data_IF_419178491633
#
_entry.id   IF_419178491633
#
_cell.length_a   1.000
_cell.length_b   1.000
_cell.length_c   1.000
_cell.angle_alpha   90.00
_cell.angle_beta   90.00
_cell.angle_gamma   90.00
#
_symmetry.space_group_name_H-M   'P 1'
#
loop_
_entity.id
_entity.type
_entity.pdbx_description
1 polymer ?
#
# COMPACT_ATOMS: atom_id res chain seq x y z
N UNK A 1 17.15 -6.17 -3.48
CA UNK A 1 16.29 -6.70 -2.45
C UNK A 1 15.32 -5.33 -3.09
N UNK A 2 14.25 -5.88 -3.16
CA UNK A 2 12.77 -5.52 -3.13
C UNK A 2 12.12 -4.61 -1.92
N UNK A 3 11.81 -2.98 -2.11
CA UNK A 3 10.87 -2.89 -0.67
C UNK A 3 10.00 -2.28 -1.44
N UNK A 4 8.64 -2.46 -0.56
CA UNK A 4 7.48 -2.02 -1.49
C UNK A 4 6.62 -1.48 -0.03
N UNK A 5 6.43 -0.12 -0.39
CA UNK A 5 5.68 0.80 0.78
C UNK A 5 3.98 1.36 0.23
N UNK A 6 2.91 1.29 0.81
CA UNK A 6 2.09 1.42 0.58
C UNK A 6 0.64 1.18 1.92
N UNK A 7 -0.22 1.35 1.71
CA UNK A 7 -1.05 0.76 2.35
C UNK A 7 -1.48 -0.84 2.53
N UNK A 8 -1.68 -1.14 3.71
CA UNK A 8 -2.58 -2.97 4.39
C UNK A 8 -3.73 -2.82 4.80
N UNK A 9 -4.84 -3.39 4.21
CA UNK A 9 -6.06 -2.48 4.55
C UNK A 9 -6.83 -3.70 4.62
N UNK A 10 -8.02 -3.93 5.87
CA UNK A 10 -9.90 -4.63 5.64
C UNK A 10 -10.40 -3.90 5.16
N UNK A 11 -10.31 -4.64 4.11
CA UNK A 11 -11.41 -4.50 3.06
C UNK A 11 -12.75 -5.14 3.05
N UNK A 12 -13.68 -4.09 2.71
CA UNK A 12 -15.59 -4.53 2.34
C UNK A 12 -15.86 -4.79 1.14
N UNK A 13 -15.77 -5.51 0.47
CA UNK A 13 -16.23 -6.17 -1.30
C UNK A 13 -17.31 -6.44 -1.17
N UNK A 14 -18.02 -5.64 -1.89
CA UNK A 14 -19.61 -6.18 -2.28
C UNK A 14 -19.50 -6.12 -4.23
N UNK A 15 -20.24 -7.36 -4.19
CA UNK A 15 -20.25 -8.17 -5.20
C UNK A 15 -21.92 -8.01 -5.68
N UNK A 16 -22.29 -8.11 -6.90
CA UNK A 16 -24.10 -8.61 -6.84
C UNK A 16 -24.90 -9.87 -6.17
N UNK A 17 -23.59 -10.51 -5.91
CA UNK A 17 -23.94 -12.13 -5.15
C UNK A 17 -23.80 -12.04 -4.39
N UNK A 18 -22.45 -11.19 -3.48
CA UNK A 18 -22.45 -11.37 -1.90
C UNK A 18 -21.19 -10.40 -1.41
N UNK A 19 -21.16 -10.34 -0.09
CA UNK A 19 -20.85 -9.32 0.68
C UNK A 19 -19.60 -9.53 1.53
N UNK A 20 -18.48 -9.52 1.08
CA UNK A 20 -17.17 -10.20 1.70
C UNK A 20 -16.28 -9.13 3.13
N UNK A 21 -16.24 -8.97 4.03
CA UNK A 21 -16.08 -8.54 5.11
C UNK A 21 -14.56 -8.58 5.41
N UNK A 22 -13.81 -8.01 5.98
CA UNK A 22 -12.76 -7.41 6.71
C UNK A 22 -11.95 -8.86 6.12
N UNK A 23 -11.73 -8.41 4.73
CA UNK A 23 -10.70 -9.10 3.57
C UNK A 23 -9.36 -8.55 3.49
N UNK A 24 -8.44 -9.09 3.76
CA UNK A 24 -6.92 -8.62 3.16
C UNK A 24 -7.08 -7.76 2.25
N UNK A 25 -6.50 -6.54 2.36
CA UNK A 25 -6.90 -5.63 1.21
C UNK A 25 -5.44 -4.72 1.05
N UNK A 26 -5.46 -3.65 0.39
CA UNK A 26 -4.56 -2.48 0.15
C UNK A 26 -3.45 -2.50 -0.63
N UNK A 27 -3.02 -1.91 -1.25
CA UNK A 27 -2.35 -1.58 -2.78
C UNK A 27 -0.61 -1.98 -2.08
N UNK A 28 -0.05 -2.23 -1.43
CA UNK A 28 1.42 -2.56 -0.68
C UNK A 28 1.01 -4.19 -0.47
N UNK A 29 0.05 -4.11 0.27
CA UNK A 29 -0.51 -6.20 0.36
C UNK A 29 -0.21 -6.42 -1.16
N UNK A 30 -0.77 -6.72 -2.06
CA UNK A 30 -0.98 -7.18 -3.15
C UNK A 30 -0.17 -7.36 -3.76
N UNK A 31 0.80 -5.44 -4.25
CA UNK A 31 1.96 -5.95 -4.64
C UNK A 31 3.26 -6.52 -4.23
N UNK A 32 2.63 -6.95 -2.87
CA UNK A 32 4.09 -7.68 -1.99
C UNK A 32 3.53 -9.26 -2.34
N UNK A 33 2.35 -9.21 -1.93
CA UNK A 33 2.21 -10.81 -2.71
C UNK A 33 2.46 -11.18 -3.82
N UNK A 34 2.07 -10.52 -4.63
CA UNK A 34 2.39 -10.78 -6.74
C UNK A 34 4.03 -10.66 -6.29
N UNK A 35 4.62 -9.93 -5.73
CA UNK A 35 6.10 -9.77 -5.65
C UNK A 35 7.17 -11.10 -5.41
N UNK A 36 5.83 -11.95 -4.05
CA UNK A 36 6.84 -12.11 -3.30
C UNK A 36 6.77 -14.13 -4.28
N UNK A 37 6.45 -14.23 -5.32
CA UNK A 37 6.61 -15.37 -6.01
C UNK A 37 8.05 -15.41 -6.95
N UNK A 38 8.93 -14.08 -6.81
CA UNK A 38 9.80 -13.53 -7.80
C UNK A 38 11.06 -13.58 -6.85
N UNK A 39 11.09 -12.65 -5.84
CA UNK A 39 11.67 -12.60 -4.50
C UNK A 39 11.33 -12.49 -3.00
N UNK A 40 11.87 -12.05 -2.04
CA UNK A 40 11.26 -11.59 -0.81
C UNK A 40 11.04 -10.11 -0.69
N UNK A 41 10.10 -9.70 -0.72
CA UNK A 41 9.95 -8.08 -0.49
C UNK A 41 10.11 -7.89 0.75
N UNK A 42 10.77 -6.23 1.12
CA UNK A 42 10.17 -5.49 2.57
C UNK A 42 9.29 -5.04 2.62
N UNK A 43 8.03 -5.12 2.97
CA UNK A 43 6.75 -4.33 3.26
C UNK A 43 7.08 -3.12 4.37
N UNK A 44 7.38 -2.09 3.94
CA UNK A 44 6.73 -0.63 4.90
C UNK A 44 5.21 -0.22 4.55
N UNK A 45 4.33 -0.56 6.05
CA UNK A 45 3.13 -0.51 5.79
C UNK A 45 2.58 0.04 7.86
N UNK A 46 1.79 0.03 8.09
CA UNK A 46 0.99 0.42 8.99
C UNK A 46 -0.55 -0.02 9.18
N UNK A 47 -0.71 -1.00 10.31
CA UNK A 47 -2.07 -1.76 10.90
C UNK A 47 -1.91 -1.20 11.82
N UNK A 48 -3.41 -1.49 12.53
CA UNK A 48 -4.13 -1.56 14.05
C UNK A 48 -4.01 -2.51 14.36
N UNK A 49 -3.90 -2.30 15.89
CA UNK A 49 -4.33 -3.84 17.04
C UNK A 49 -5.10 -4.72 16.88
N UNK A 50 -6.02 -4.19 15.66
CA UNK A 50 -7.65 -5.19 15.35
C UNK A 50 -6.95 -5.69 13.65
N UNK A 51 -5.63 -5.96 13.52
CA UNK A 51 -5.33 -6.35 12.33
C UNK A 51 -5.36 -8.12 12.72
N UNK A 52 -5.64 -8.84 11.63
CA UNK A 52 -5.87 -10.66 12.24
C UNK A 52 -4.69 -11.27 11.58
N UNK A 53 -4.64 -11.51 13.25
CA UNK A 53 -3.49 -12.87 13.26
C UNK A 53 -3.18 -13.71 11.92
N UNK A 54 -4.41 -14.41 11.22
CA UNK A 54 -4.08 -14.97 10.48
C UNK A 54 -3.75 -14.30 9.58
N UNK A 55 -3.64 -12.95 8.95
CA UNK A 55 -3.02 -12.14 7.72
C UNK A 55 -1.87 -12.01 8.24
N UNK A 56 -1.17 -11.76 9.57
CA UNK A 56 -0.24 -11.49 9.90
C UNK A 56 0.71 -12.72 9.10
N UNK A 57 0.31 -14.25 9.51
CA UNK A 57 1.11 -14.95 9.78
C UNK A 57 0.90 -15.26 7.86
N UNK A 58 0.23 -15.10 7.12
CA UNK A 58 0.20 -15.18 5.64
C UNK A 58 1.06 -14.58 5.42
N UNK A 59 1.54 -13.21 5.63
CA UNK A 59 2.46 -12.17 4.94
C UNK A 59 3.33 -12.61 5.80
N UNK A 60 4.01 -12.72 6.51
CA UNK A 60 5.34 -13.35 6.87
C UNK A 60 5.70 -14.21 6.13
N UNK A 61 4.94 -14.78 6.03
CA UNK A 61 5.49 -16.83 5.00
C UNK A 61 6.50 -16.71 3.84
N UNK A 62 6.37 -15.29 3.29
CA UNK A 62 6.63 -15.12 2.07
C UNK A 62 7.50 -13.71 1.70
N UNK A 63 7.05 -12.60 2.99
CA UNK A 63 7.20 -11.07 2.78
C UNK A 63 8.00 -10.91 4.35
N UNK A 64 9.83 -10.07 4.02
CA UNK A 64 9.54 -9.37 5.78
C UNK A 64 9.01 -8.36 5.65
N UNK A 65 8.71 -8.41 7.14
CA UNK A 65 7.60 -7.78 7.84
C UNK A 65 8.41 -6.32 9.11
N UNK A 66 9.31 -6.23 8.99
CA UNK A 66 10.22 -5.69 9.69
C UNK A 66 10.05 -4.16 9.45
N UNK A 67 9.32 -3.50 8.44
CA UNK A 67 8.61 -2.04 8.03
C UNK A 67 7.31 -2.34 8.26
N UNK A 68 6.68 -3.41 8.74
CA UNK A 68 5.50 -3.79 9.43
C UNK A 68 5.00 -2.61 10.96
N UNK A 69 4.46 -1.73 10.70
CA UNK A 69 4.26 -0.94 12.10
C UNK A 69 2.93 -1.58 12.38
N UNK A 70 2.64 -1.41 13.98
CA UNK A 70 1.57 -2.28 14.83
C UNK A 70 1.24 -1.00 15.54
N UNK A 71 0.07 -0.15 15.18
CA UNK A 71 -0.28 1.21 16.12
C UNK A 71 -1.42 0.76 16.81
N UNK A 72 -2.07 1.36 18.17
CA UNK A 72 -3.11 1.54 17.98
C UNK A 72 -4.50 2.47 17.92
N UNK A 73 -5.51 1.69 17.85
CA UNK A 73 -6.50 1.74 16.96
C UNK A 73 -6.84 0.71 15.98
N UNK A 74 -7.83 1.45 15.01
CA UNK A 74 -7.62 0.15 13.99
C UNK A 74 -7.39 0.52 12.43
N UNK A 75 -6.87 -0.68 11.64
CA UNK A 75 -6.14 -0.26 10.51
C UNK A 75 -7.33 0.16 9.26
N UNK A 76 -6.34 0.56 8.55
CA UNK A 76 -7.38 1.19 7.41
C UNK A 76 -8.23 0.29 6.62
N UNK A 77 -9.50 1.01 5.91
CA UNK A 77 -10.50 0.00 5.43
C UNK A 77 -11.29 1.00 4.57
N UNK A 78 -11.10 0.00 3.36
CA UNK A 78 -11.90 0.41 2.11
C UNK A 78 -13.42 -0.43 1.89
N UNK A 79 -14.32 0.49 1.42
CA UNK A 79 -15.71 -0.57 1.46
C UNK A 79 -15.60 0.25 0.03
N UNK A 80 -16.54 -0.95 -1.25
CA UNK A 80 -15.98 -0.85 -2.52
C UNK A 80 -16.94 -1.65 -3.00
N UNK A 81 -17.94 -1.17 -4.07
CA UNK A 81 -19.05 -2.15 -4.68
C UNK A 81 -18.89 -1.64 -6.00
N UNK A 82 -19.07 -3.24 -6.36
CA UNK A 82 -19.10 -3.70 -7.93
C UNK A 82 -19.94 -4.12 -8.60
N UNK A 83 -20.34 -3.60 -9.83
CA UNK A 83 -21.47 -3.64 -10.75
C UNK A 83 -21.43 -5.29 -11.31
N UNK A 84 -21.86 -5.84 -12.02
CA UNK A 84 -22.30 -6.97 -12.79
C UNK A 84 -21.49 -7.40 -13.63
N UNK A 85 -20.99 -6.83 -13.98
CA UNK A 85 -19.07 -7.04 -14.72
C UNK A 85 -18.21 -6.92 -13.59
N UNK A 86 -18.02 -6.84 -12.90
CA UNK A 86 -16.92 -6.45 -11.93
C UNK A 86 -16.08 -5.19 -12.64
N UNK A 87 -16.21 -4.86 -13.62
CA UNK A 87 -15.51 -4.04 -13.94
C UNK A 87 -16.00 -2.40 -13.51
N UNK A 88 -16.84 -2.04 -13.15
CA UNK A 88 -17.05 -0.69 -12.38
C UNK A 88 -16.83 -0.83 -10.92
N UNK A 89 -16.60 0.02 -10.54
CA UNK A 89 -15.95 -0.04 -9.21
C UNK A 89 -16.65 1.44 -8.64
N UNK A 90 -17.79 1.13 -7.45
CA UNK A 90 -17.74 2.56 -6.87
C UNK A 90 -17.25 2.36 -4.98
N UNK A 91 -16.59 3.48 -4.70
CA UNK A 91 -15.91 3.89 -3.07
C UNK A 91 -17.86 3.94 -2.32
N UNK A 92 -17.59 3.25 -1.48
CA UNK A 92 -18.65 3.58 -0.32
C UNK A 92 -18.56 4.41 0.68
N UNK A 93 -16.95 3.42 1.08
CA UNK A 93 -16.39 3.95 2.55
C UNK A 93 -14.87 3.83 2.63
N UNK A 94 -14.54 4.80 3.05
CA UNK A 94 -13.08 5.10 3.08
C UNK A 94 -11.92 5.43 4.71
N UNK A 95 -12.05 4.76 5.58
CA UNK A 95 -11.63 4.95 6.91
C UNK A 95 -9.93 5.16 6.82
N UNK A 96 -9.52 5.77 6.93
CA UNK A 96 -7.71 5.91 7.10
C UNK A 96 -7.56 5.41 8.25
N UNK A 97 -8.03 5.82 9.53
CA UNK A 97 -7.31 4.93 11.05
C UNK A 97 -6.10 5.56 11.09
N UNK A 98 -5.73 4.14 11.56
CA UNK A 98 -3.73 4.45 11.79
C UNK A 98 -2.98 5.16 10.63
N UNK A 99 -3.78 4.91 9.32
CA UNK A 99 -3.03 5.30 8.42
C UNK A 99 -2.73 6.70 8.10
N UNK A 100 -3.83 7.36 8.64
CA UNK A 100 -3.85 9.04 8.60
C UNK A 100 -2.60 9.63 9.17
N UNK A 101 -2.28 9.56 10.12
CA UNK A 101 -1.20 9.84 11.04
C UNK A 101 0.34 8.79 11.46
N UNK A 102 0.20 7.80 9.90
CA UNK A 102 1.16 7.12 9.73
C UNK A 102 2.90 8.01 9.22
N UNK A 103 3.50 7.76 10.14
CA UNK A 103 4.74 8.42 9.41
C UNK A 103 5.76 7.55 9.11
N UNK A 104 6.08 7.10 7.87
CA UNK A 104 7.17 5.50 7.38
C UNK A 104 8.48 6.44 7.98
N UNK A 105 8.98 4.97 8.19
CA UNK A 105 10.44 5.39 8.29
C UNK A 105 10.71 4.17 7.52
N UNK A 106 12.41 4.23 6.38
CA UNK A 106 12.74 3.35 6.10
C UNK A 106 13.73 2.10 7.18
N UNK A 107 12.83 0.96 7.69
CA UNK A 107 14.24 0.23 8.59
C UNK A 107 15.12 0.14 8.01
N UNK A 108 16.71 0.14 8.88
CA UNK A 108 18.18 0.13 8.48
C UNK A 108 18.37 -0.93 7.63
N UNK A 109 17.97 -2.48 7.77
CA UNK A 109 18.02 -3.14 6.47
C UNK A 109 17.70 -3.34 5.18
N UNK A 110 16.41 -2.14 5.05
CA UNK A 110 15.51 -2.05 4.02
C UNK A 110 16.13 -0.74 3.31
N UNK A 111 17.22 0.43 3.68
CA UNK A 111 17.86 1.06 3.36
C UNK A 111 18.58 1.04 1.85
N UNK A 112 19.37 -0.04 1.63
CA UNK A 112 20.55 -0.51 0.74
C UNK A 112 19.07 -1.08 -0.62
N UNK A 113 18.26 -1.34 -0.27
CA UNK A 113 17.41 -1.84 -1.48
C UNK A 113 17.62 -1.31 -2.72
N UNK A 114 17.71 -1.97 -4.19
CA UNK A 114 17.98 -1.84 -5.07
C UNK A 114 16.85 -1.42 -5.88
N UNK A 115 15.61 -1.56 -5.35
CA UNK A 115 14.33 -1.28 -6.25
C UNK A 115 13.15 -1.22 -5.12
N UNK A 116 12.26 -0.30 -5.01
CA UNK A 116 11.49 0.47 -4.63
C UNK A 116 10.17 0.53 -5.08
N UNK A 117 9.18 0.45 -4.57
CA UNK A 117 7.63 0.17 -5.40
C UNK A 117 7.12 0.95 -4.16
N UNK A 118 6.76 2.50 -4.63
CA UNK A 118 5.58 3.71 -3.93
C UNK A 118 4.25 3.28 -4.34
N UNK A 119 3.60 1.88 -3.31
CA UNK A 119 2.60 1.70 -4.05
C UNK A 119 1.59 2.77 -3.57
N UNK A 120 0.02 2.68 -4.01
CA UNK A 120 -0.52 4.06 -3.67
C UNK A 120 -0.94 4.06 -2.00
N UNK A 121 -0.40 5.70 -1.76
CA UNK A 121 -0.47 6.06 -0.54
C UNK A 121 -0.46 8.13 -1.04
N UNK A 122 -0.27 8.07 0.30
CA UNK A 122 0.01 9.99 0.42
C UNK A 122 0.85 10.11 -0.18
N UNK A 123 0.83 11.01 -1.63
CA UNK A 123 2.23 11.20 -2.95
C UNK A 123 3.22 11.95 -1.83
N UNK A 124 2.89 12.85 -0.94
CA UNK A 124 3.73 13.42 0.02
C UNK A 124 4.76 12.63 0.89
N UNK A 125 3.95 11.85 1.12
CA UNK A 125 5.14 10.86 2.34
C UNK A 125 5.38 9.57 0.97
N UNK A 126 5.24 9.39 0.03
CA UNK A 126 6.15 8.69 -1.32
C UNK A 126 7.08 9.61 -1.29
N UNK A 127 7.27 10.79 -1.69
CA UNK A 127 8.04 11.81 -1.92
C UNK A 127 8.67 11.25 -0.74
N UNK A 128 8.83 11.76 0.23
CA UNK A 128 9.79 11.93 1.73
C UNK A 128 10.35 10.51 1.95
N UNK A 129 9.73 9.61 1.95
CA UNK A 129 10.32 8.04 1.92
C UNK A 129 11.50 8.09 1.15
N UNK A 130 11.25 8.41 -0.34
CA UNK A 130 12.10 7.31 -1.13
C UNK A 130 13.51 7.92 -0.99
N UNK A 131 13.74 9.43 -0.16
CA UNK A 131 14.97 9.62 -0.63
C UNK A 131 15.71 8.96 1.00
N UNK A 132 15.11 8.14 2.24
CA UNK A 132 15.79 7.37 2.90
C UNK A 132 16.23 6.14 2.63
N UNK A 133 16.15 5.86 1.40
CA UNK A 133 16.85 5.10 1.03
C UNK A 133 18.25 5.22 0.05
N UNK A 134 19.37 5.01 0.38
CA UNK A 134 20.75 4.67 -0.13
C UNK A 134 21.22 5.20 -1.60
N UNK A 135 20.58 3.92 -2.27
CA UNK A 135 21.33 3.61 -3.52
C UNK A 135 20.14 2.97 -4.33
N UNK A 136 18.90 3.30 -4.74
CA UNK A 136 17.95 2.82 -5.22
C UNK A 136 18.18 3.01 -6.85
N UNK A 137 18.71 1.68 -8.15
CA UNK A 137 18.62 1.75 -9.03
C UNK A 137 17.43 1.28 -9.91
N UNK A 138 16.24 1.44 -9.34
CA UNK A 138 15.15 2.04 -9.91
C UNK A 138 14.12 1.94 -9.11
N UNK A 139 13.01 2.69 -9.48
CA UNK A 139 11.55 2.91 -8.29
C UNK A 139 10.30 2.98 -9.21
N UNK A 140 9.70 2.80 -9.00
CA UNK A 140 8.46 3.31 -9.16
C UNK A 140 6.78 3.37 -8.91
N UNK A 141 5.76 3.84 -8.79
CA UNK A 141 5.18 3.98 -8.48
C UNK A 141 3.58 4.24 -9.19
N UNK A 142 2.39 4.27 -8.36
CA UNK A 142 1.08 4.08 -8.63
C UNK A 142 0.18 5.09 -7.55
N UNK A 143 -1.15 5.44 -8.11
CA UNK A 143 -1.79 6.51 -7.62
C UNK A 143 -3.70 6.08 -7.95
N UNK A 144 -4.23 6.86 -6.96
CA UNK A 144 -5.78 6.40 -7.38
C UNK A 144 -6.36 7.90 -7.99
N UNK A 145 -7.36 7.63 -8.28
CA UNK A 145 -8.42 8.66 -8.30
C UNK A 145 -8.49 9.97 -6.73
N UNK A 146 -8.55 9.91 -6.30
CA UNK A 146 -8.62 10.17 -4.52
C UNK A 146 -7.16 11.16 -4.19
N UNK A 147 -6.17 10.65 -4.98
CA UNK A 147 -5.32 11.52 -4.85
C UNK A 147 -4.83 12.44 -6.02
N UNK A 148 -5.42 12.29 -7.13
CA UNK A 148 -5.47 12.65 -8.73
C UNK A 148 -6.31 13.89 -8.16
N UNK A 149 -7.17 13.75 -7.61
CA UNK A 149 -8.15 14.67 -7.16
C UNK A 149 -8.17 15.71 -6.43
N UNK A 150 -7.11 15.42 -4.86
CA UNK A 150 -7.31 15.98 -4.17
C UNK A 150 -5.83 16.78 -3.94
N UNK A 151 -4.48 15.76 -4.31
CA UNK A 151 -3.44 16.51 -4.15
C UNK A 151 -2.87 16.54 -5.63
N UNK A 152 -2.86 17.07 -6.96
CA UNK A 152 -2.49 17.00 -8.06
C UNK A 152 -1.26 17.32 -8.43
N UNK A 153 -0.99 18.25 -7.20
CA UNK A 153 0.57 18.64 -7.55
C UNK A 153 1.77 18.43 -6.83
N UNK A 154 0.83 17.15 -5.72
CA UNK A 154 2.12 16.28 -4.99
C UNK A 154 2.39 15.03 -5.64
N UNK A 155 1.38 14.47 -6.35
CA UNK A 155 1.26 13.16 -7.35
C UNK A 155 2.01 13.62 -8.18
N UNK A 156 1.67 15.12 -9.38
CA UNK A 156 2.58 14.87 -10.40
C UNK A 156 5.01 15.51 -9.95
N UNK A 157 4.41 16.03 -8.89
CA UNK A 157 6.21 16.06 -7.78
C UNK A 157 6.48 14.27 -7.63
N UNK A 158 5.75 13.48 -7.30
CA UNK A 158 6.09 12.50 -7.19
C UNK A 158 6.59 11.48 -7.97
N UNK A 159 5.63 11.58 -9.51
CA UNK A 159 5.79 11.24 -11.14
C UNK A 159 7.57 11.68 -11.39
N UNK A 160 7.81 12.72 -10.89
CA UNK A 160 9.13 13.20 -11.27
C UNK A 160 10.45 12.75 -10.35
N UNK A 161 9.72 12.32 -9.40
CA UNK A 161 10.84 11.44 -8.33
C UNK A 161 10.98 9.96 -8.28
N UNK A 162 10.26 9.30 -9.32
CA UNK A 162 10.57 7.89 -9.79
C UNK A 162 11.09 7.31 -11.41
N UNK A 163 11.56 6.41 -11.85
CA UNK A 163 11.91 5.92 -13.00
C UNK A 163 10.16 5.61 -13.35
N UNK A 164 9.41 5.11 -13.05
CA UNK A 164 8.04 4.37 -13.56
C UNK A 164 6.87 4.47 -12.52
N UNK A 165 6.03 4.93 -13.48
CA UNK A 165 4.63 5.10 -13.03
C UNK A 165 3.42 4.22 -13.89
N UNK A 166 3.13 3.43 -13.20
CA UNK A 166 2.42 2.48 -13.13
C UNK A 166 0.17 3.48 -12.79
N UNK A 167 -0.92 3.82 -14.04
CA UNK A 167 -1.69 4.13 -13.65
C UNK A 167 -2.64 3.14 -14.41
N UNK A 168 -4.20 3.53 -14.32
CA UNK A 168 -5.21 3.11 -14.83
C UNK A 168 -5.42 3.74 -15.86
N UNK A 169 -6.39 3.49 -17.28
CA UNK A 169 -7.38 4.54 -18.25
C UNK A 169 -8.72 5.13 -18.00
#
# INVERSE_FOLDING_TARGET
MLTIFGSTALDTIRTPTRVLKDVLGGAATFASISASFFVKPGLIAVVGKDFPKKYHKILAKRIDLNGLSIKDGKTFRYSGSYDNTLSLRTTLRTDLNVLKDFKPTVPENYKKSSFVYLANNDPDQNKSLIKEFDNVKFSMCDTIDFWISTKRASVIKMFKTVDAVVIND
#
